data_IF_636834143740
#
_entry.id   IF_636834143740
#
_cell.length_a   1.000
_cell.length_b   1.000
_cell.length_c   1.000
_cell.angle_alpha   90.00
_cell.angle_beta   90.00
_cell.angle_gamma   90.00
#
_symmetry.space_group_name_H-M   'P 1'
#
loop_
_entity.id
_entity.type
_entity.pdbx_description
1 polymer ?
#
# COMPACT_ATOMS: atom_id res chain seq x y z
N UNK A 1 1.57 10.39 -2.50
CA UNK A 1 2.34 11.31 -1.55
C UNK A 1 2.46 10.29 -0.18
N UNK A 2 3.65 10.34 0.31
CA UNK A 2 3.99 9.31 1.32
C UNK A 2 4.25 10.01 2.47
N UNK A 3 3.27 10.08 3.75
CA UNK A 3 3.33 10.85 5.21
C UNK A 3 4.19 10.19 5.98
N UNK A 4 5.04 10.03 6.75
CA UNK A 4 5.83 9.83 7.58
C UNK A 4 5.96 10.10 9.02
N UNK A 5 5.26 9.96 9.87
CA UNK A 5 5.71 11.37 10.98
C UNK A 5 6.61 10.32 12.19
N UNK A 6 7.08 11.01 12.33
CA UNK A 6 8.73 10.55 13.68
C UNK A 6 8.14 11.71 14.94
N UNK A 7 8.33 10.57 16.23
CA UNK A 7 7.50 11.34 17.21
C UNK A 7 8.41 11.43 18.53
N UNK A 8 8.72 11.84 19.05
CA UNK A 8 10.06 11.45 20.65
C UNK A 8 9.27 11.60 22.12
N UNK A 9 7.88 11.77 21.65
CA UNK A 9 7.40 12.13 22.67
C UNK A 9 5.86 12.33 22.74
N UNK A 10 4.92 11.63 23.75
CA UNK A 10 3.35 11.45 23.03
C UNK A 10 2.31 11.48 24.28
N UNK A 11 2.65 12.63 24.95
CA UNK A 11 2.00 12.95 26.13
C UNK A 11 1.43 11.91 27.32
N UNK A 12 1.40 10.40 26.75
CA UNK A 12 1.57 9.47 27.53
C UNK A 12 -0.43 9.41 27.13
N UNK A 13 -0.96 9.95 26.18
CA UNK A 13 -2.62 10.12 25.68
C UNK A 13 -2.17 9.61 24.34
N UNK A 14 -2.70 8.40 23.98
CA UNK A 14 -2.30 8.13 22.53
C UNK A 14 -3.75 7.47 21.98
N UNK A 15 -4.53 7.44 22.83
CA UNK A 15 -6.29 7.43 22.40
C UNK A 15 -6.79 8.89 21.88
N UNK A 16 -6.21 9.78 22.24
CA UNK A 16 -6.32 11.12 22.08
C UNK A 16 -6.81 11.43 20.36
N UNK A 17 -7.87 11.92 19.78
CA UNK A 17 -7.75 12.49 18.55
C UNK A 17 -7.55 13.01 17.60
N UNK A 18 -6.46 13.53 18.29
CA UNK A 18 -5.20 13.99 17.29
C UNK A 18 -4.18 13.16 17.23
N UNK A 19 -4.19 12.25 18.12
CA UNK A 19 -2.71 11.23 17.65
C UNK A 19 -2.88 10.23 16.62
N UNK A 20 -4.73 9.86 17.25
CA UNK A 20 -5.05 8.68 16.25
C UNK A 20 -5.43 9.55 14.23
N UNK A 21 -5.44 11.12 14.50
CA UNK A 21 -5.36 11.83 13.24
C UNK A 21 -4.10 11.11 11.92
N UNK A 22 -3.27 11.14 13.31
CA UNK A 22 -1.66 10.89 12.38
C UNK A 22 -1.51 9.61 11.77
N UNK A 23 -2.26 8.32 12.46
CA UNK A 23 -2.66 7.05 12.22
C UNK A 23 -2.95 6.95 10.95
N UNK A 24 -4.25 7.86 10.79
CA UNK A 24 -5.33 7.48 9.74
C UNK A 24 -4.59 8.17 8.07
N UNK A 25 -3.78 9.25 8.64
CA UNK A 25 -3.22 10.25 7.57
C UNK A 25 -1.81 8.86 7.32
N UNK A 26 -1.02 9.15 8.04
CA UNK A 26 -0.30 8.16 7.50
C UNK A 26 -0.89 6.51 7.00
N UNK A 27 -1.69 6.27 7.05
CA UNK A 27 -2.30 4.93 6.96
C UNK A 27 -3.17 4.93 5.30
N UNK A 28 -3.81 6.38 5.30
CA UNK A 28 -4.17 6.58 3.72
C UNK A 28 -2.69 6.67 2.56
N UNK A 29 -2.12 6.94 3.07
CA UNK A 29 -0.51 7.36 2.32
C UNK A 29 0.69 6.40 2.64
N UNK A 30 -0.11 5.08 2.51
CA UNK A 30 0.86 3.89 3.07
C UNK A 30 1.81 4.15 3.75
N UNK A 31 2.10 5.09 4.82
CA UNK A 31 2.83 5.65 5.87
C UNK A 31 2.92 4.99 6.60
N UNK A 32 3.72 5.27 7.83
CA UNK A 32 3.48 5.10 9.08
C UNK A 32 3.98 6.11 10.10
N UNK A 33 3.91 5.66 11.94
CA UNK A 33 4.12 6.61 12.73
C UNK A 33 5.27 5.60 13.48
N UNK A 34 6.30 6.45 13.73
CA UNK A 34 7.46 6.25 14.12
C UNK A 34 7.48 7.07 15.79
N UNK A 35 7.44 5.88 16.38
CA UNK A 35 7.84 6.64 18.13
C UNK A 35 9.24 6.29 18.24
N UNK A 36 10.60 7.20 18.88
CA UNK A 36 11.68 6.83 18.95
C UNK A 36 12.10 7.78 20.12
N UNK A 37 13.10 7.11 20.72
CA UNK A 37 14.09 8.05 21.71
C UNK A 37 14.94 8.98 20.77
N UNK A 38 15.32 9.69 21.60
CA UNK A 38 15.97 11.35 20.76
C UNK A 38 17.31 10.64 20.48
N UNK A 39 17.82 9.59 20.89
CA UNK A 39 19.09 8.57 20.63
C UNK A 39 18.98 8.22 19.53
N UNK A 40 17.96 7.72 18.72
CA UNK A 40 17.31 7.22 17.79
C UNK A 40 16.59 7.53 16.44
N UNK A 41 16.58 8.90 16.73
CA UNK A 41 16.03 9.60 15.48
C UNK A 41 17.05 9.61 14.34
N UNK A 42 18.39 9.57 14.65
CA UNK A 42 19.34 9.86 13.05
C UNK A 42 19.12 8.79 12.63
N UNK A 43 19.02 7.56 13.12
CA UNK A 43 18.76 6.01 12.73
C UNK A 43 17.34 5.87 11.36
N UNK A 44 16.33 6.54 11.75
CA UNK A 44 15.41 6.55 11.11
C UNK A 44 14.90 7.71 10.19
N UNK A 45 15.73 8.90 10.35
CA UNK A 45 16.08 9.97 9.44
C UNK A 45 16.71 9.37 8.07
N UNK A 46 18.16 8.28 8.21
CA UNK A 46 18.68 8.14 7.39
C UNK A 46 17.77 7.17 6.84
N UNK A 47 16.50 6.65 7.30
CA UNK A 47 16.30 5.33 6.57
C UNK A 47 14.82 6.18 5.43
N UNK A 48 14.42 7.17 6.49
CA UNK A 48 13.32 8.36 5.28
C UNK A 48 14.26 8.31 4.08
N UNK A 49 15.34 9.20 4.12
CA UNK A 49 16.11 9.61 3.04
C UNK A 49 16.65 8.78 1.97
N UNK A 50 16.62 7.63 2.67
CA UNK A 50 17.31 5.90 1.36
C UNK A 50 15.58 5.66 0.90
N UNK A 51 14.52 6.24 1.46
CA UNK A 51 13.48 5.59 0.95
C UNK A 51 12.92 6.06 -0.27
N UNK A 52 13.29 7.48 -0.40
CA UNK A 52 13.01 7.95 -1.53
C UNK A 52 13.65 7.76 -2.74
N UNK A 53 13.18 6.49 -3.12
CA UNK A 53 13.42 5.56 -4.38
C UNK A 53 12.77 5.86 -5.88
N UNK A 54 13.14 5.51 -7.07
CA UNK A 54 12.22 5.84 -8.05
C UNK A 54 11.76 4.17 -8.47
N UNK A 55 10.66 3.62 -8.55
CA UNK A 55 10.18 2.52 -8.95
C UNK A 55 9.55 1.72 -7.85
N UNK A 56 9.07 2.54 -6.67
CA UNK A 56 9.15 2.39 -5.50
C UNK A 56 7.23 1.63 -5.73
N UNK A 57 7.62 0.09 -5.35
CA UNK A 57 5.89 -0.17 -5.19
C UNK A 57 5.74 -1.18 -3.59
N UNK A 58 4.08 -1.17 -3.81
CA UNK A 58 4.04 -1.40 -2.45
C UNK A 58 3.31 -2.83 -2.66
N UNK A 59 3.74 -3.53 -1.57
CA UNK A 59 3.00 -5.22 -1.34
C UNK A 59 1.84 -5.30 -0.53
N UNK A 60 2.17 -4.50 0.72
CA UNK A 60 1.38 -4.74 1.64
C UNK A 60 1.40 -3.82 2.85
N UNK A 61 -0.29 -3.53 3.44
CA UNK A 61 -0.10 -2.67 4.70
C UNK A 61 -1.50 -3.05 5.65
N UNK A 62 -1.30 -3.03 6.87
CA UNK A 62 -1.70 -3.62 7.72
C UNK A 62 -1.65 -3.12 9.18
N UNK A 63 -2.45 -2.35 9.40
CA UNK A 63 -2.63 -2.07 10.60
C UNK A 63 -3.57 -2.55 11.77
N UNK A 64 -3.04 -3.08 12.89
CA UNK A 64 -3.21 -4.79 14.01
C UNK A 64 -4.10 -3.23 14.95
N UNK A 65 -4.83 -3.61 15.57
CA UNK A 65 -5.67 -2.44 16.75
C UNK A 65 -4.80 -3.47 17.96
N UNK A 66 -4.77 -4.59 18.09
CA UNK A 66 -4.83 -5.44 18.98
C UNK A 66 -3.28 -6.56 18.55
N UNK A 67 -2.25 -6.62 19.93
CA UNK A 67 -1.29 -7.61 19.66
C UNK A 67 -1.76 -9.25 19.17
N UNK A 68 -0.77 -9.73 19.15
CA UNK A 68 -1.05 -11.14 18.82
C UNK A 68 0.40 -11.86 17.74
N UNK A 69 0.37 -12.82 17.25
CA UNK A 69 1.30 -13.51 16.46
C UNK A 69 0.32 -13.48 15.01
N UNK A 70 0.93 -12.94 13.61
CA UNK A 70 0.45 -12.98 12.41
C UNK A 70 1.18 -13.99 11.45
N UNK A 71 1.12 -14.14 10.49
CA UNK A 71 1.44 -15.16 9.51
C UNK A 71 0.88 -14.57 8.32
N UNK A 72 2.12 -14.05 7.31
CA UNK A 72 1.98 -12.95 6.00
C UNK A 72 2.38 -13.83 5.08
N UNK A 73 1.60 -14.01 3.97
CA UNK A 73 2.23 -14.34 2.51
C UNK A 73 2.37 -13.49 1.71
N UNK A 74 3.93 -13.25 1.27
CA UNK A 74 4.21 -12.07 0.46
C UNK A 74 4.80 -12.71 -1.04
N UNK A 75 4.13 -12.57 -2.65
CA UNK A 75 4.56 -12.69 -3.56
C UNK A 75 5.69 -11.92 -3.90
N UNK A 76 6.71 -12.46 -3.96
CA UNK A 76 7.93 -11.41 -4.54
C UNK A 76 8.19 -12.25 -6.54
N UNK A 77 7.88 -11.09 -7.04
CA UNK A 77 8.45 -11.64 -8.82
C UNK A 77 9.93 -11.47 -8.87
N UNK A 78 9.99 -12.08 -10.25
CA UNK A 78 11.63 -12.09 -10.58
C UNK A 78 11.71 -10.55 -10.74
N UNK A 79 10.98 -9.43 -11.17
CA UNK A 79 11.64 -7.97 -11.24
C UNK A 79 11.64 -7.22 -10.11
N UNK A 80 11.57 -7.78 -8.61
CA UNK A 80 11.49 -7.13 -7.45
C UNK A 80 13.20 -7.13 -7.22
N UNK A 81 13.83 -6.36 -7.11
CA UNK A 81 15.38 -5.88 -6.97
C UNK A 81 15.65 -6.08 -5.30
N UNK A 82 14.36 -5.50 -4.40
CA UNK A 82 14.72 -4.82 -3.12
C UNK A 82 13.28 -5.23 -2.47
N UNK A 83 13.10 -5.49 -1.57
CA UNK A 83 12.03 -6.10 -0.81
C UNK A 83 12.75 -5.22 0.59
N UNK A 84 11.66 -4.33 0.99
CA UNK A 84 11.70 -3.36 2.47
C UNK A 84 10.52 -3.95 3.69
N UNK A 85 10.91 -4.07 4.71
CA UNK A 85 9.92 -4.50 5.49
C UNK A 85 9.75 -3.55 6.58
N UNK A 86 8.82 -3.15 7.15
CA UNK A 86 8.90 -2.19 8.58
C UNK A 86 7.36 -2.56 9.20
N UNK A 87 8.48 -2.68 10.56
CA UNK A 87 6.90 -3.50 11.67
C UNK A 87 7.41 -2.09 12.54
N UNK A 88 6.08 -1.34 12.79
CA UNK A 88 5.91 -0.36 14.13
C UNK A 88 5.06 -0.72 15.02
N UNK A 89 5.48 -0.59 15.96
CA UNK A 89 5.00 -1.06 17.31
C UNK A 89 4.54 -0.23 18.33
N UNK A 90 3.74 -0.20 19.27
CA UNK A 90 3.76 0.61 20.51
C UNK A 90 5.50 0.70 21.54
N UNK A 91 5.52 1.87 21.65
CA UNK A 91 7.07 1.73 22.49
C UNK A 91 7.07 0.77 23.75
N UNK A 92 5.75 1.06 24.42
CA UNK A 92 5.35 -0.10 25.61
C UNK A 92 5.07 -1.29 24.98
N UNK A 93 5.45 -2.24 23.85
CA UNK A 93 5.51 -3.44 23.74
C UNK A 93 6.57 -3.90 24.33
N UNK A 94 8.02 -3.07 23.85
CA UNK A 94 9.64 -3.52 24.28
C UNK A 94 9.59 -4.32 23.65
N UNK A 95 10.63 -5.48 23.94
CA UNK A 95 11.65 -6.53 23.72
C UNK A 95 10.21 -7.53 22.80
N UNK A 96 8.63 -7.35 22.74
CA UNK A 96 7.76 -8.50 22.44
C UNK A 96 7.73 -7.88 21.13
N UNK A 97 8.47 -7.09 20.64
CA UNK A 97 7.66 -6.75 18.99
C UNK A 97 8.86 -7.34 18.33
N UNK A 98 8.33 -8.33 17.41
CA UNK A 98 8.99 -9.08 16.38
C UNK A 98 8.91 -9.49 15.18
N UNK A 99 9.97 -9.58 14.10
CA UNK A 99 9.62 -10.31 12.86
C UNK A 99 10.54 -11.48 12.42
N UNK A 100 9.85 -12.54 11.80
CA UNK A 100 10.83 -13.62 11.04
C UNK A 100 10.28 -14.00 9.76
N UNK A 101 11.55 -14.07 9.29
CA UNK A 101 11.09 -14.12 7.42
C UNK A 101 11.08 -15.74 7.17
N UNK A 102 10.71 -16.12 6.16
CA UNK A 102 10.83 -17.85 5.64
C UNK A 102 10.98 -17.15 4.37
N UNK A 103 12.47 -17.76 3.73
CA UNK A 103 12.52 -17.61 2.36
C UNK A 103 11.46 -18.31 1.43
N UNK A 104 11.43 -18.40 -0.23
CA UNK A 104 10.88 -19.04 -0.58
C UNK A 104 11.19 -20.82 -0.48
N UNK A 105 12.40 -20.91 0.10
CA UNK A 105 13.01 -22.32 -0.31
C UNK A 105 12.55 -22.92 1.36
N UNK A 106 11.98 -22.28 1.96
CA UNK A 106 11.63 -22.32 3.61
C UNK A 106 12.71 -22.47 4.18
N UNK A 107 13.79 -21.46 4.25
CA UNK A 107 14.71 -21.53 4.68
C UNK A 107 14.64 -19.63 5.57
N UNK A 108 14.49 -20.32 6.89
CA UNK A 108 14.78 -19.01 7.57
C UNK A 108 15.53 -17.79 7.83
N UNK A 109 15.45 -16.73 7.60
CA UNK A 109 16.15 -15.27 6.87
C UNK A 109 17.08 -15.23 8.54
N UNK A 110 18.05 -15.64 8.54
CA UNK A 110 19.22 -14.99 9.68
C UNK A 110 19.34 -13.58 10.09
N UNK A 111 18.66 -12.98 11.48
CA UNK A 111 18.85 -11.38 11.47
C UNK A 111 20.14 -11.17 11.04
N UNK A 112 21.30 -11.98 11.38
CA UNK A 112 22.90 -11.35 10.85
C UNK A 112 23.05 -11.08 9.54
N UNK A 113 22.23 -11.93 8.36
CA UNK A 113 22.01 -11.52 7.16
C UNK A 113 21.88 -9.94 6.58
N UNK A 114 21.18 -9.31 7.20
CA UNK A 114 20.50 -7.59 7.15
C UNK A 114 20.64 -6.92 8.04
N UNK A 115 21.20 -6.92 9.61
CA UNK A 115 21.99 -6.38 10.14
C UNK A 115 23.02 -4.98 9.40
N UNK A 116 23.96 -5.69 8.99
CA UNK A 116 25.16 -5.15 8.34
C UNK A 116 24.47 -4.20 7.21
N UNK A 117 23.05 -4.33 6.61
CA UNK A 117 22.75 -3.38 5.27
C UNK A 117 22.53 -2.11 5.93
N UNK A 118 23.18 -1.41 4.70
CA UNK A 118 22.54 0.05 5.11
C UNK A 118 20.90 0.54 4.91
N UNK A 119 20.48 1.14 6.04
CA UNK A 119 18.87 1.22 6.12
C UNK A 119 17.66 0.27 7.32
N UNK A 120 18.68 -0.78 7.47
CA UNK A 120 18.22 -1.39 8.57
C UNK A 120 17.81 -1.25 9.79
N UNK A 121 17.11 -1.57 10.69
CA UNK A 121 16.64 -0.68 11.96
C UNK A 121 16.36 -1.86 12.60
N UNK A 122 16.84 -1.88 14.01
CA UNK A 122 16.24 -2.84 15.13
C UNK A 122 16.37 -2.25 16.62
N UNK A 123 15.15 -1.69 16.71
CA UNK A 123 14.91 -0.89 17.89
C UNK A 123 13.85 -1.91 18.48
N UNK A 124 13.82 -1.50 19.69
CA UNK A 124 12.36 -2.33 20.97
C UNK A 124 10.70 -2.14 19.95
N UNK A 125 10.91 -1.17 19.34
CA UNK A 125 9.40 -0.69 18.55
C UNK A 125 9.06 -0.88 17.13
N UNK A 126 10.74 -0.51 16.71
CA UNK A 126 10.56 -0.67 15.34
C UNK A 126 11.49 -1.53 14.97
N UNK A 127 10.96 -2.35 13.60
CA UNK A 127 11.63 -3.52 13.03
C UNK A 127 11.99 -3.06 11.59
N UNK A 128 12.91 -2.38 10.55
CA UNK A 128 13.00 -2.19 9.65
C UNK A 128 14.06 -3.22 9.18
N UNK A 129 13.45 -4.20 7.87
CA UNK A 129 14.19 -5.03 7.13
C UNK A 129 14.80 -4.63 5.80
N UNK A 130 15.56 -4.84 5.25
CA UNK A 130 15.79 -4.67 3.98
C UNK A 130 16.49 -5.97 3.18
N UNK A 131 16.03 -6.16 2.13
CA UNK A 131 17.01 -7.65 1.62
C UNK A 131 16.78 -7.20 -0.29
N UNK A 132 18.55 -7.33 -0.13
CA UNK A 132 18.53 -6.72 -2.10
C UNK A 132 18.77 -8.57 -2.67
N UNK A 133 18.26 -8.24 -3.75
CA UNK A 133 17.63 -9.25 -4.69
C UNK A 133 17.39 -10.41 -3.97
N UNK A 134 15.68 -10.40 -3.39
CA UNK A 134 15.40 -11.09 -2.93
C UNK A 134 14.64 -12.07 -4.38
N UNK A 135 14.67 -13.37 -3.14
CA UNK A 135 14.65 -15.11 -3.94
C UNK A 135 12.74 -14.29 -4.77
N UNK A 136 12.58 -14.91 -5.66
CA UNK A 136 11.12 -15.09 -5.82
C UNK A 136 10.22 -16.02 -5.64
N UNK A 137 9.30 -15.67 -5.74
CA UNK A 137 8.44 -16.47 -5.25
C UNK A 137 7.73 -16.33 -3.47
N UNK A 138 6.90 -17.12 -2.89
CA UNK A 138 6.49 -16.84 -1.68
C UNK A 138 7.08 -16.83 -0.23
N UNK A 139 7.29 -15.75 0.24
CA UNK A 139 7.98 -15.10 1.45
C UNK A 139 7.03 -15.41 2.76
N UNK A 140 7.15 -15.99 3.86
CA UNK A 140 6.20 -15.95 4.90
C UNK A 140 6.85 -14.70 5.65
N UNK A 141 6.33 -13.99 6.57
CA UNK A 141 6.55 -12.81 7.01
C UNK A 141 5.64 -13.58 8.33
N UNK A 142 6.40 -13.92 9.39
CA UNK A 142 5.59 -13.91 10.92
C UNK A 142 5.70 -13.36 11.72
N UNK A 143 5.30 -11.96 12.10
CA UNK A 143 5.29 -11.16 13.64
C UNK A 143 4.38 -11.88 14.98
N UNK A 144 5.11 -10.94 15.36
CA UNK A 144 4.38 -11.22 17.26
C UNK A 144 4.64 -9.71 17.64
N UNK A 145 3.73 -9.37 18.45
CA UNK A 145 3.49 -7.98 19.26
C UNK A 145 2.31 -8.68 20.49
N UNK A 146 2.66 -7.52 21.57
CA UNK A 146 1.77 -7.92 22.62
C UNK A 146 0.19 -6.50 22.63
N UNK A 147 0.87 -5.31 21.49
CA UNK A 147 0.21 -4.13 21.96
C UNK A 147 -0.57 -3.94 19.77
N UNK A 148 -1.28 -2.79 19.62
CA UNK A 148 -1.48 -2.73 18.60
C UNK A 148 0.32 -2.22 17.37
N UNK A 149 -0.04 -2.85 16.00
CA UNK A 149 1.58 -2.38 15.57
C UNK A 149 1.18 -2.36 13.64
N UNK A 150 1.80 -2.03 13.09
CA UNK A 150 1.61 -1.89 11.45
C UNK A 150 2.36 -2.43 10.82
N UNK A 151 2.48 -3.37 9.99
CA UNK A 151 3.04 -3.96 8.76
C UNK A 151 3.26 -3.72 7.56
N UNK A 152 4.13 -2.77 6.76
CA UNK A 152 4.25 -2.45 5.76
C UNK A 152 5.44 -3.28 5.48
N UNK A 153 4.96 -3.84 3.72
CA UNK A 153 5.82 -4.09 3.02
C UNK A 153 5.82 -3.34 1.86
N UNK A 154 7.25 -3.01 1.19
CA UNK A 154 7.32 -1.98 -0.62
C UNK A 154 8.18 -3.12 -0.70
N UNK A 155 8.31 -2.66 -2.04
CA UNK A 155 9.95 -2.90 -2.71
C UNK A 155 10.29 -2.18 -3.66
N UNK A 156 11.18 -2.16 -4.90
CA UNK A 156 11.29 -1.70 -6.15
C UNK A 156 11.74 -2.94 -6.90
N UNK A 157 11.01 -2.63 -8.16
CA UNK A 157 10.73 -3.08 -8.75
C UNK A 157 9.85 -2.39 -10.06
N UNK A 158 9.85 -3.21 -11.53
CA UNK A 158 9.56 -2.72 -13.19
C UNK A 158 7.79 -3.41 -12.57
N UNK A 159 7.23 -4.14 -12.42
CA UNK A 159 5.97 -4.18 -12.30
C UNK A 159 4.69 -3.36 -11.41
N UNK A 160 4.27 -2.48 -11.97
CA UNK A 160 3.17 -1.85 -11.46
C UNK A 160 2.14 -1.11 -11.76
N UNK A 161 1.38 -0.47 -11.49
CA UNK A 161 -0.04 -0.06 -12.49
C UNK A 161 -0.48 1.40 -12.29
N UNK A 162 -1.04 2.29 -13.28
CA UNK A 162 -2.06 3.05 -12.95
C UNK A 162 -3.39 2.77 -12.80
N UNK A 163 -4.33 3.29 -12.26
CA UNK A 163 -5.88 2.61 -12.57
C UNK A 163 -6.44 4.20 -12.10
N UNK A 164 -7.76 4.12 -12.99
CA UNK A 164 -9.09 5.04 -12.90
C UNK A 164 -10.41 4.48 -12.82
N UNK A 165 -11.78 5.37 -13.03
CA UNK A 165 -12.82 4.73 -12.27
C UNK A 165 -13.74 5.46 -13.67
N UNK A 166 -14.43 4.53 -14.36
CA UNK A 166 -15.29 4.77 -14.92
C UNK A 166 -17.09 4.40 -15.01
N UNK A 167 -17.87 5.05 -15.47
CA UNK A 167 -19.08 4.69 -15.77
C UNK A 167 -19.59 3.78 -16.76
N UNK A 168 -18.66 2.97 -17.10
CA UNK A 168 -18.57 1.62 -18.41
C UNK A 168 -16.83 1.81 -18.49
N UNK A 169 -16.80 0.00 -19.46
CA UNK A 169 -15.30 0.09 -19.91
C UNK A 169 -15.04 0.80 -20.87
N UNK A 170 -13.51 1.21 -21.10
CA UNK A 170 -13.40 2.31 -22.14
C UNK A 170 -11.91 1.75 -22.78
N UNK A 171 -11.34 2.01 -23.56
CA UNK A 171 -10.12 1.66 -24.06
C UNK A 171 -9.20 2.49 -23.24
N UNK A 172 -9.18 3.70 -22.83
CA UNK A 172 -8.30 4.73 -22.77
C UNK A 172 -8.01 5.29 -21.30
N UNK A 173 -7.06 4.82 -20.46
CA UNK A 173 -7.30 5.45 -19.25
C UNK A 173 -7.11 6.73 -19.02
N UNK A 174 -6.45 7.31 -20.11
CA UNK A 174 -6.62 8.91 -19.68
C UNK A 174 -7.77 9.53 -19.47
N UNK A 175 -8.77 8.88 -19.83
CA UNK A 175 -10.46 9.31 -19.73
C UNK A 175 -11.20 8.56 -18.77
N UNK A 176 -10.80 8.30 -17.68
CA UNK A 176 -10.83 7.45 -16.41
C UNK A 176 -11.03 9.02 -15.57
N UNK A 177 -11.81 8.80 -14.23
CA UNK A 177 -11.81 9.78 -13.36
C UNK A 177 -10.46 8.90 -11.98
N UNK A 178 -10.25 9.83 -11.35
CA UNK A 178 -9.50 9.74 -10.28
C UNK A 178 -10.54 8.39 -8.88
N UNK A 179 -11.69 9.05 -9.25
CA UNK A 179 -12.71 8.98 -7.68
C UNK A 179 -13.66 7.86 -8.73
N UNK A 180 -14.62 7.10 -8.28
CA UNK A 180 -15.91 6.80 -8.64
C UNK A 180 -16.91 7.66 -7.78
N UNK A 181 -17.88 7.94 -8.67
CA UNK A 181 -19.54 8.28 -7.99
C UNK A 181 -19.81 7.35 -6.66
N UNK A 182 -20.31 7.83 -5.81
CA UNK A 182 -20.94 7.25 -4.35
C UNK A 182 -22.45 7.00 -4.79
N UNK A 183 -22.48 5.62 -4.76
CA UNK A 183 -24.19 4.72 -4.80
C UNK A 183 -24.36 4.69 -6.13
N UNK A 184 -22.95 4.55 -7.35
CA UNK A 184 -23.37 4.75 -8.78
C UNK A 184 -22.56 3.25 -9.04
N UNK A 185 -22.98 2.39 -9.84
CA UNK A 185 -22.22 1.03 -10.83
C UNK A 185 -21.19 2.13 -11.36
N UNK A 186 -19.87 1.32 -11.14
CA UNK A 186 -18.44 1.47 -11.54
C UNK A 186 -17.76 0.49 -12.04
N UNK A 187 -17.00 0.83 -12.95
CA UNK A 187 -16.01 -0.04 -13.58
C UNK A 187 -14.75 0.76 -13.17
N UNK A 188 -13.80 -0.04 -12.67
CA UNK A 188 -11.77 -0.18 -12.59
C UNK A 188 -11.16 -0.28 -13.13
N UNK A 189 -10.37 0.39 -13.85
CA UNK A 189 -9.75 0.38 -14.91
C UNK A 189 -8.16 0.42 -14.09
N UNK A 190 -7.06 -0.71 -14.55
CA UNK A 190 -5.72 -0.98 -14.50
C UNK A 190 -4.93 -1.20 -15.44
N UNK A 191 -4.11 0.38 -15.97
CA UNK A 191 -2.89 -0.02 -16.89
C UNK A 191 -1.91 -0.50 -15.77
N UNK A 192 -1.27 -1.51 -16.53
CA UNK A 192 0.19 -2.27 -16.23
C UNK A 192 1.13 -1.97 -16.45
N UNK A 193 2.44 -1.66 -16.05
CA UNK A 193 3.67 -1.41 -16.52
C UNK A 193 4.45 -2.39 -16.16
N UNK A 194 5.41 -2.42 -16.91
CA UNK A 194 6.57 -3.37 -16.16
C UNK A 194 5.90 -4.74 -16.13
N UNK A 195 5.01 -5.54 -16.90
CA UNK A 195 4.65 -6.25 -17.27
C UNK A 195 4.22 -6.91 -18.06
N UNK A 196 5.51 -7.58 -18.72
CA UNK A 196 6.11 -8.13 -19.97
C UNK A 196 5.03 -9.58 -20.19
N UNK A 197 4.61 -9.69 -20.98
CA UNK A 197 3.94 -11.35 -21.65
C UNK A 197 5.20 -12.32 -20.93
N UNK A 198 4.61 -13.92 -21.14
CA UNK A 198 3.15 -14.21 -20.70
C UNK A 198 2.28 -13.59 -19.29
N UNK A 199 2.99 -12.55 -18.57
CA UNK A 199 2.44 -12.21 -17.87
C UNK A 199 1.32 -11.64 -17.57
N UNK A 200 0.57 -11.44 -16.35
CA UNK A 200 -0.88 -11.07 -16.24
C UNK A 200 -1.38 -10.79 -15.21
N UNK A 201 -3.04 -9.96 -15.19
CA UNK A 201 -3.16 -10.23 -13.70
C UNK A 201 -4.42 -10.47 -13.91
N UNK A 202 -4.84 -11.63 -12.98
CA UNK A 202 -6.17 -12.27 -12.66
C UNK A 202 -7.07 -11.80 -11.96
N UNK A 203 -6.70 -10.81 -10.64
CA UNK A 203 -7.44 -10.54 -9.95
C UNK A 203 -7.19 -9.06 -9.47
N UNK A 204 -8.27 -8.74 -9.26
CA UNK A 204 -8.21 -7.04 -8.92
C UNK A 204 -9.39 -7.04 -7.52
N UNK A 205 -8.58 -6.12 -6.90
CA UNK A 205 -9.66 -6.25 -5.34
C UNK A 205 -9.45 -4.44 -4.56
N UNK A 206 -10.64 -4.24 -3.54
CA UNK A 206 -10.40 -3.16 -3.21
C UNK A 206 -9.99 -3.51 -1.65
N UNK A 207 -9.33 -2.54 -0.90
CA UNK A 207 -8.61 -3.23 0.42
C UNK A 207 -8.92 -1.87 1.30
N UNK A 208 -9.20 -2.50 2.47
CA UNK A 208 -8.94 -1.20 3.68
C UNK A 208 -6.96 -0.71 4.14
N UNK A 209 -6.82 0.22 4.82
CA UNK A 209 -5.89 0.04 5.45
C UNK A 209 -5.45 -0.84 6.60
N UNK A 210 -6.85 -1.68 7.62
CA UNK A 210 -6.26 -2.97 7.67
C UNK A 210 -6.09 -4.34 7.04
N UNK A 211 -5.93 -4.21 5.74
CA UNK A 211 -5.86 -5.42 4.74
C UNK A 211 -6.98 -6.08 4.40
N UNK A 212 -8.28 -6.08 5.23
CA UNK A 212 -9.26 -6.34 5.17
C UNK A 212 -9.89 -5.90 3.42
N UNK A 213 -9.88 -7.22 2.75
CA UNK A 213 -10.89 -7.38 1.31
C UNK A 213 -12.43 -6.81 1.58
N UNK A 214 -12.48 -5.58 0.78
CA UNK A 214 -13.49 -4.98 0.88
C UNK A 214 -14.60 -5.32 -0.71
N UNK A 215 -13.84 -6.03 -1.66
CA UNK A 215 -14.67 -6.14 -2.72
C UNK A 215 -13.33 -6.71 -3.50
N UNK A 216 -13.59 -7.85 -4.27
CA UNK A 216 -13.04 -8.74 -5.32
C UNK A 216 -13.64 -9.61 -6.67
N UNK A 217 -12.75 -8.96 -7.36
CA UNK A 217 -13.18 -9.86 -8.25
C UNK A 217 -12.41 -10.16 -9.87
N UNK A 218 -12.32 -11.48 -10.24
CA UNK A 218 -11.34 -11.68 -11.70
C UNK A 218 -11.30 -10.28 -12.42
N UNK A 219 -9.59 -10.36 -13.10
CA UNK A 219 -9.67 -9.12 -14.11
C UNK A 219 -9.88 -9.13 -15.09
N UNK A 220 -10.39 -8.49 -15.49
CA UNK A 220 -11.18 -9.18 -17.79
C UNK A 220 -9.87 -8.03 -18.17
N UNK A 221 -9.15 -8.53 -18.89
CA UNK A 221 -8.27 -7.74 -20.14
C UNK A 221 -8.84 -7.21 -21.04
N UNK A 222 -8.58 -6.21 -21.47
CA UNK A 222 -8.98 -5.38 -22.77
C UNK A 222 -8.63 -6.08 -24.07
N UNK A 223 -9.62 -6.10 -25.08
CA UNK A 223 -8.94 -6.60 -25.84
C UNK A 223 -8.49 -5.83 -27.20
N UNK A 224 -7.87 -5.06 -26.77
CA UNK A 224 -7.06 -4.20 -28.15
C UNK A 224 -5.74 -3.58 -27.08
N UNK A 225 -5.71 -3.62 -26.07
CA UNK A 225 -4.46 -3.42 -24.92
C UNK A 225 -4.55 -4.30 -23.92
N UNK A 226 -3.16 -5.06 -24.18
CA UNK A 226 -2.94 -6.13 -23.79
C UNK A 226 -2.57 -5.59 -21.76
N UNK A 227 -2.15 -4.18 -21.91
CA UNK A 227 -1.81 -4.31 -20.37
C UNK A 227 -2.93 -3.43 -20.14
N UNK A 228 -4.12 -2.94 -20.51
CA UNK A 228 -5.66 -2.65 -19.73
C UNK A 228 -6.37 -3.87 -19.03
N UNK A 229 -6.72 -3.50 -17.83
CA UNK A 229 -7.67 -4.97 -17.20
C UNK A 229 -8.55 -4.09 -16.75
N UNK A 230 -9.84 -4.95 -16.46
CA UNK A 230 -10.87 -4.64 -15.57
C UNK A 230 -11.50 -4.83 -14.39
N UNK A 231 -12.05 -4.36 -13.68
CA UNK A 231 -12.61 -4.53 -12.63
C UNK A 231 -14.64 -4.31 -12.63
N UNK A 232 -15.32 -5.15 -12.71
CA UNK A 232 -16.74 -4.03 -12.44
C UNK A 232 -17.62 -5.12 -13.32
N UNK A 233 -19.08 -4.79 -13.25
CA UNK A 233 -19.73 -3.12 -12.51
C UNK A 233 -19.41 -3.65 -11.16
N UNK A 234 -19.33 -2.36 -10.04
CA UNK A 234 -19.87 -2.82 -8.63
C UNK A 234 -20.17 -1.36 -8.21
N UNK A 235 -20.43 -1.55 -7.12
CA UNK A 235 -20.52 0.21 -6.59
C UNK A 235 -19.35 0.30 -5.17
N UNK A 236 -19.19 1.46 -5.17
CA UNK A 236 -17.76 2.21 -4.41
C UNK A 236 -18.30 1.50 -2.91
N UNK A 237 -17.01 1.36 -2.23
CA UNK A 237 -17.26 0.71 -1.08
C UNK A 237 -17.40 2.19 -0.19
N UNK A 238 -17.99 2.47 1.07
CA UNK A 238 -17.72 3.82 2.00
C UNK A 238 -16.41 3.49 2.49
N UNK A 239 -16.53 4.74 2.97
CA UNK A 239 -14.94 5.53 3.40
C UNK A 239 -13.50 4.89 2.70
N UNK A 240 -12.33 5.39 2.49
CA UNK A 240 -10.80 5.00 2.67
C UNK A 240 -10.65 3.21 2.09
N UNK A 241 -10.36 3.36 0.53
CA UNK A 241 -9.69 2.12 0.43
C UNK A 241 -8.71 2.14 -1.15
N UNK A 242 -8.08 1.10 -1.52
CA UNK A 242 -7.14 1.17 -1.82
C UNK A 242 -7.31 0.10 -3.14
N UNK A 243 -6.60 0.09 -4.14
CA UNK A 243 -6.42 -0.76 -5.55
C UNK A 243 -5.52 -1.76 -5.07
N UNK A 244 -5.68 -3.00 -5.41
CA UNK A 244 -4.92 -4.07 -5.10
C UNK A 244 -5.32 -4.96 -6.11
N UNK A 245 -4.10 -5.30 -7.33
CA UNK A 245 -3.54 -6.34 -8.43
C UNK A 245 -2.96 -7.61 -7.97
N UNK A 246 -3.50 -8.53 -8.49
CA UNK A 246 -2.67 -9.62 -7.95
C UNK A 246 -2.68 -10.43 -9.27
N UNK A 247 -1.49 -10.92 -9.75
CA UNK A 247 -1.33 -11.79 -11.33
C UNK A 247 0.23 -12.74 -10.99
N UNK A 248 0.65 -12.85 -12.38
CA UNK A 248 2.00 -13.82 -12.59
C UNK A 248 2.85 -13.03 -13.79
N UNK A 249 4.10 -13.08 -13.00
CA UNK A 249 5.08 -12.16 -14.36
C UNK A 249 5.54 -12.88 -15.37
N UNK A 250 6.56 -12.82 -16.25
CA UNK A 250 6.55 -13.89 -17.37
C UNK A 250 7.28 -14.97 -17.01
N UNK A 251 7.91 -15.21 -15.86
CA UNK A 251 8.35 -16.44 -15.37
C UNK A 251 7.26 -17.60 -13.90
N UNK A 252 5.73 -16.58 -14.10
CA UNK A 252 4.87 -17.56 -13.33
C UNK A 252 5.18 -17.53 -12.28
N UNK A 253 6.07 -16.09 -11.48
CA UNK A 253 5.52 -16.06 -9.95
C UNK A 253 4.84 -14.75 -10.08
N UNK A 254 4.17 -15.12 -8.97
CA UNK A 254 2.91 -14.06 -8.39
C UNK A 254 3.48 -12.93 -7.98
N UNK A 255 2.72 -12.11 -8.01
CA UNK A 255 2.90 -10.66 -7.36
C UNK A 255 1.54 -9.89 -6.85
N UNK A 256 1.67 -9.32 -5.97
CA UNK A 256 0.89 -8.15 -5.26
C UNK A 256 1.35 -6.59 -5.59
N UNK A 257 0.26 -6.19 -6.04
CA UNK A 257 0.49 -4.27 -5.93
C UNK A 257 -0.56 -4.07 -5.41
N UNK A 258 -0.31 -2.68 -4.23
CA UNK A 258 -1.27 -2.01 -3.85
C UNK A 258 -0.93 -0.28 -4.60
N UNK A 259 -1.88 0.33 -4.30
CA UNK A 259 -1.99 1.59 -4.95
C UNK A 259 -1.21 2.71 -3.76
N UNK A 260 -0.51 3.23 -4.45
CA UNK A 260 0.40 4.22 -3.12
C UNK A 260 -0.51 5.03 -2.23
N UNK A 261 -1.75 5.39 -2.38
CA UNK A 261 -2.67 6.48 -1.66
C UNK A 261 -4.04 5.76 -1.94
N UNK A 262 -4.60 5.89 -0.64
CA UNK A 262 -6.04 5.05 -0.66
C UNK A 262 -6.70 6.47 -1.68
N UNK A 263 -8.26 5.99 -1.65
CA UNK A 263 -8.93 6.49 -2.39
C UNK A 263 -10.16 6.52 -1.91
N UNK A 264 -11.72 7.69 -2.20
CA UNK A 264 -12.68 7.34 -1.78
C UNK A 264 -13.69 7.75 -2.86
N UNK A 265 -14.85 6.81 -2.70
CA UNK A 265 -16.35 8.11 -3.60
C UNK A 265 -16.34 8.96 -3.52
N UNK A 266 -16.67 10.14 -4.17
CA UNK A 266 -17.07 11.70 -4.27
C UNK A 266 -18.84 11.66 -4.33
N UNK A 267 -19.16 12.40 -3.47
CA UNK A 267 -20.73 12.58 -3.75
C UNK A 267 -21.08 13.25 -5.12
N UNK A 268 -21.89 12.98 -5.91
CA UNK A 268 -22.34 13.38 -6.88
C UNK A 268 -22.63 15.31 -6.62
N UNK A 269 -21.53 15.76 -6.81
CA UNK A 269 -22.47 17.26 -6.87
C UNK A 269 -24.10 18.15 -7.63
N UNK A 270 -24.78 18.09 -7.19
CA UNK A 270 -25.96 18.74 -7.54
C UNK A 270 -25.43 19.55 -9.04
N UNK A 271 -26.34 19.77 -10.53
CA UNK A 271 -26.10 20.64 -11.24
C UNK A 271 -25.35 22.09 -10.76
N UNK A 272 -24.44 22.23 -11.34
CA UNK A 272 -23.88 24.38 -10.86
C UNK A 272 -24.62 24.63 -11.69
N UNK A 273 -25.73 25.22 -11.23
CA UNK A 273 -26.80 26.74 -11.80
C UNK A 273 -24.99 27.49 -12.05
N UNK A 274 -24.71 27.91 -13.21
CA UNK A 274 -24.19 28.84 -13.79
C UNK A 274 -24.98 30.07 -14.17
N UNK A 275 -25.57 31.20 -12.91
CA UNK A 275 -26.17 31.90 -13.62
C UNK A 275 -24.91 33.05 -14.51
N UNK A 276 -26.14 32.84 -15.90
CA UNK A 276 -25.14 34.19 -16.72
C UNK A 276 -26.25 35.38 -16.51
N UNK A 277 -24.68 36.12 -15.92
CA UNK A 277 -25.77 37.66 -15.68
C UNK A 277 -25.42 38.24 -17.06
N UNK A 278 -26.47 38.23 -17.86
CA UNK A 278 -26.69 39.11 -19.33
C UNK A 278 -27.09 40.47 -18.80
N UNK A 279 -26.15 41.34 -19.04
CA UNK A 279 -26.40 42.48 -18.70
C UNK A 279 -26.75 43.46 -19.90
N UNK A 280 -28.65 43.44 -19.68
CA UNK A 280 -28.67 44.91 -20.74
C UNK A 280 -28.32 45.56 -20.29
N UNK A 281 -27.38 46.12 -21.09
CA UNK A 281 -27.67 47.24 -21.40
C UNK A 281 -28.50 47.90 -21.95
N UNK A 282 -29.52 48.67 -20.81
CA UNK A 282 -30.30 49.67 -21.92
C UNK A 282 -30.19 51.02 -21.92
N UNK A 283 -30.68 51.66 -23.35
CA UNK A 283 -30.06 53.16 -23.64
C UNK A 283 -30.10 53.64 -22.55
#
# INVERSE_FOLDING_TARGET
LKVVFVMTGDCNDRTHPGFRTYEKIAAASFGQVFHLEKTDVKKVLNYVRHSVALKKVHLMYEVRERGGTNLRLIPVDQHLNELTLSLSGDKDDGDFLDISLTDPKGTKVERAHFSNESGTIDLNNIKLIRITNPLPGIWRVRTSSRLKHVLRVLGHGAIDFKYGFSTRPIDRIELAHPRPISHQTSYLLVNMTGLPPPGTVFEISLVDYFGKELFSKPATINKRNPYLYFMGPFVPPKGLFFVRVKGEDDKSYEFLRIAPTATSSVQAGGPRLILIHTLFNSE
#
